data_IF_648966818713
#
_entry.id   IF_648966818713
#
_cell.length_a   1.000
_cell.length_b   1.000
_cell.length_c   1.000
_cell.angle_alpha   90.00
_cell.angle_beta   90.00
_cell.angle_gamma   90.00
#
_symmetry.space_group_name_H-M   'P 1'
#
loop_
_entity.id
_entity.type
_entity.pdbx_description
1 polymer ?
#
# COMPACT_ATOMS: atom_id res chain seq x y z
N UNK A 1 -4.51 0.55 19.38
CA UNK A 1 -5.66 0.92 18.70
C UNK A 1 -7.06 0.27 19.25
N UNK A 2 -8.25 1.10 19.28
CA UNK A 2 -9.35 0.75 19.56
C UNK A 2 -10.44 -0.47 18.99
N UNK A 3 -11.32 -1.44 19.64
CA UNK A 3 -11.74 -2.14 19.52
C UNK A 3 -12.42 -2.34 17.71
N UNK A 4 -13.24 -0.88 17.83
CA UNK A 4 -14.35 -0.48 16.70
C UNK A 4 -13.64 -0.33 15.37
N UNK A 5 -12.54 0.25 15.49
CA UNK A 5 -11.78 0.92 14.27
C UNK A 5 -10.70 -0.82 14.00
N UNK A 6 -10.34 -1.21 14.67
CA UNK A 6 -9.73 -2.52 14.28
C UNK A 6 -10.94 -3.49 13.55
N UNK A 7 -12.57 -3.66 13.82
CA UNK A 7 -13.28 -4.35 12.82
C UNK A 7 -13.45 -3.81 11.90
N UNK A 8 -13.72 -2.27 11.67
CA UNK A 8 -13.75 -1.74 10.46
C UNK A 8 -12.55 -2.15 9.51
N UNK A 9 -11.18 -1.95 10.01
CA UNK A 9 -10.23 -2.20 9.44
C UNK A 9 -10.01 -3.60 9.22
N UNK A 10 -10.48 -5.07 9.28
CA UNK A 10 -10.14 -5.94 9.13
C UNK A 10 -11.95 -6.49 8.09
N UNK A 11 -12.78 -5.71 8.25
CA UNK A 11 -13.87 -5.82 7.41
C UNK A 11 -14.09 -4.92 6.35
N UNK A 12 -13.28 -3.57 5.90
CA UNK A 12 -12.40 -3.04 4.73
C UNK A 12 -11.88 -4.43 3.86
N UNK A 13 -12.33 -4.49 3.02
CA UNK A 13 -11.98 -4.79 2.04
C UNK A 13 -11.01 -3.84 1.15
N UNK A 14 -9.73 -3.18 1.36
CA UNK A 14 -9.50 -2.13 0.87
C UNK A 14 -9.23 -2.01 -0.76
N UNK A 15 -9.43 -2.04 -2.15
CA UNK A 15 -9.30 -1.94 -2.96
C UNK A 15 -8.18 -1.41 -3.32
N UNK A 16 -7.11 -2.02 -3.69
CA UNK A 16 -6.46 -1.48 -4.42
C UNK A 16 -5.97 -1.54 -6.26
N UNK A 17 -5.57 -0.15 -6.40
CA UNK A 17 -6.11 -0.54 -7.78
C UNK A 17 -4.45 -0.14 -7.99
N UNK A 18 -4.04 -0.65 -8.98
CA UNK A 18 -2.58 -0.43 -9.64
C UNK A 18 -2.22 0.00 -10.62
N UNK A 19 -2.09 0.90 -11.27
CA UNK A 19 -2.23 1.86 -12.60
C UNK A 19 0.08 1.73 -13.11
N UNK A 20 0.36 1.00 -13.86
CA UNK A 20 1.59 1.00 -14.60
C UNK A 20 1.01 2.02 -15.68
N UNK A 21 2.25 3.14 -15.90
CA UNK A 21 1.99 3.90 -17.18
C UNK A 21 3.88 4.23 -17.51
N UNK A 22 4.22 3.06 -17.95
CA UNK A 22 5.52 2.56 -18.02
C UNK A 22 6.69 2.58 -16.76
N UNK A 23 7.33 3.38 -17.01
CA UNK A 23 8.15 3.93 -15.38
C UNK A 23 7.31 4.54 -14.54
N UNK A 24 5.93 4.86 -14.46
CA UNK A 24 5.43 5.35 -13.19
C UNK A 24 4.21 4.35 -12.65
N UNK A 25 4.31 4.20 -11.94
CA UNK A 25 3.78 3.06 -10.74
C UNK A 25 2.43 4.21 -9.85
N UNK A 26 1.15 3.58 -9.89
CA UNK A 26 0.22 4.39 -9.54
C UNK A 26 -0.82 3.61 -8.86
N UNK A 27 -0.42 3.46 -7.11
CA UNK A 27 -1.40 2.81 -6.44
C UNK A 27 -2.53 3.54 -5.73
N UNK A 28 -3.71 3.04 -6.54
CA UNK A 28 -4.80 3.87 -5.60
C UNK A 28 -5.36 3.05 -4.81
N UNK A 29 -5.20 3.20 -3.43
CA UNK A 29 -5.90 2.43 -2.33
C UNK A 29 -7.28 2.81 -1.87
N UNK A 30 -8.29 2.19 -2.47
CA UNK A 30 -9.94 2.89 -1.93
C UNK A 30 -10.36 2.06 -1.05
N UNK A 31 -10.15 2.70 0.40
CA UNK A 31 -10.79 2.17 1.46
C UNK A 31 -12.16 2.66 1.66
N UNK A 32 -13.19 1.91 2.30
CA UNK A 32 -14.59 2.03 2.59
C UNK A 32 -14.50 4.05 3.59
N UNK A 33 -13.43 4.50 3.65
CA UNK A 33 -13.29 5.77 4.32
C UNK A 33 -12.46 6.43 3.39
N UNK A 34 -11.53 6.17 2.80
CA UNK A 34 -10.80 7.26 2.09
C UNK A 34 -10.43 6.60 1.41
N UNK A 35 -10.08 7.10 -0.32
CA UNK A 35 -9.02 7.22 -1.24
C UNK A 35 -7.72 7.58 -1.18
N UNK A 36 -6.93 6.98 -0.94
CA UNK A 36 -5.29 7.53 -1.15
C UNK A 36 -4.54 7.19 -2.11
N UNK A 37 -4.44 7.86 -3.49
CA UNK A 37 -3.49 7.92 -4.57
C UNK A 37 -1.71 7.78 -4.40
N UNK A 38 -1.10 7.04 -4.37
CA UNK A 38 0.24 7.58 -4.84
C UNK A 38 0.94 6.98 -5.75
N UNK A 39 2.03 7.90 -6.80
CA UNK A 39 2.70 7.82 -7.56
C UNK A 39 3.96 7.51 -6.83
N UNK A 40 4.58 6.17 -7.78
CA UNK A 40 6.14 5.94 -7.43
C UNK A 40 6.44 4.99 -8.39
N UNK A 41 7.81 5.32 -8.30
CA UNK A 41 8.65 4.60 -9.02
C UNK A 41 8.97 2.90 -8.99
N UNK A 42 9.10 1.80 -9.28
CA UNK A 42 9.34 0.34 -8.89
C UNK A 42 10.92 0.62 -8.41
N UNK A 43 11.17 -0.21 -7.26
CA UNK A 43 12.54 -0.07 -6.71
C UNK A 43 13.28 1.24 -5.82
N UNK A 44 12.33 2.16 -6.32
CA UNK A 44 12.46 3.65 -5.52
C UNK A 44 11.62 3.98 -4.41
N UNK A 45 12.68 4.71 -3.35
CA UNK A 45 11.78 4.90 -2.14
C UNK A 45 10.70 6.05 -1.75
N UNK A 46 9.85 5.90 -1.52
CA UNK A 46 8.86 7.05 -1.87
C UNK A 46 7.91 7.02 -0.55
N UNK A 47 8.07 8.72 0.40
CA UNK A 47 7.85 9.01 1.57
C UNK A 47 5.76 9.19 0.94
N UNK A 48 4.93 8.02 2.39
CA UNK A 48 3.66 8.08 2.28
C UNK A 48 3.71 8.69 3.68
N UNK A 49 2.37 9.63 3.82
CA UNK A 49 2.28 10.53 4.63
C UNK A 49 1.00 9.70 4.71
N UNK A 50 0.92 8.96 6.39
CA UNK A 50 -0.53 8.42 6.80
C UNK A 50 -1.01 9.55 7.50
N UNK A 51 -2.39 9.20 7.74
CA UNK A 51 -4.01 10.09 8.64
C UNK A 51 -3.34 10.07 9.75
N UNK A 52 -2.18 10.54 9.78
CA UNK A 52 -1.82 11.28 11.51
C UNK A 52 -0.26 11.52 11.85
N UNK A 53 0.35 12.33 10.62
CA UNK A 53 1.52 13.02 10.73
C UNK A 53 2.38 12.08 10.73
N UNK A 54 2.16 10.65 10.10
CA UNK A 54 3.24 9.75 10.68
C UNK A 54 4.28 9.38 8.94
N UNK A 55 5.34 9.48 9.01
CA UNK A 55 5.90 9.00 7.30
C UNK A 55 5.98 8.11 7.67
N UNK A 56 6.20 7.28 6.48
CA UNK A 56 6.20 6.17 6.30
C UNK A 56 7.27 5.93 4.84
N UNK A 57 8.26 5.69 4.89
CA UNK A 57 9.65 4.77 3.82
C UNK A 57 9.16 3.99 3.08
N UNK A 58 8.27 4.12 1.73
CA UNK A 58 8.14 2.60 1.21
C UNK A 58 8.69 2.69 0.05
N UNK A 59 8.84 1.17 -0.12
CA UNK A 59 10.00 0.91 -1.57
C UNK A 59 9.12 -0.69 -2.08
N UNK A 60 8.68 -0.29 -3.19
CA UNK A 60 7.56 -1.37 -3.58
C UNK A 60 8.61 -1.92 -5.04
N UNK A 61 8.61 -3.14 -4.96
CA UNK A 61 9.14 -3.84 -5.91
C UNK A 61 8.23 -5.32 -6.67
N UNK A 62 8.77 -5.39 -8.07
CA UNK A 62 7.95 -6.45 -8.50
C UNK A 62 8.79 -7.67 -8.50
N UNK A 63 8.45 -8.96 -7.70
CA UNK A 63 8.84 -10.02 -7.58
C UNK A 63 7.65 -10.89 -8.46
N UNK A 64 8.34 -11.64 -9.87
CA UNK A 64 7.36 -11.99 -10.74
C UNK A 64 6.08 -11.33 -10.94
N UNK A 65 5.30 -11.89 -10.19
CA UNK A 65 3.55 -11.39 -10.78
C UNK A 65 3.07 -10.92 -8.73
N UNK A 66 4.37 -11.12 -8.27
CA UNK A 66 3.88 -10.26 -6.93
C UNK A 66 3.81 -8.62 -6.63
N UNK A 67 3.58 -8.16 -6.34
CA UNK A 67 4.50 -6.56 -5.61
C UNK A 67 4.36 -6.57 -4.33
N UNK A 68 6.04 -6.47 -4.45
CA UNK A 68 6.15 -6.13 -2.83
C UNK A 68 6.81 -5.24 -2.24
N UNK A 69 5.68 -4.32 -0.89
CA UNK A 69 5.80 -3.16 -0.52
C UNK A 69 6.87 -3.37 1.00
N UNK A 70 8.09 -2.55 0.59
CA UNK A 70 8.48 -2.28 2.09
C UNK A 70 8.29 -1.44 2.70
N UNK A 71 7.55 -1.37 3.87
CA UNK A 71 7.65 -0.04 4.25
C UNK A 71 8.25 0.21 5.56
N UNK A 72 9.37 1.05 5.89
CA UNK A 72 9.81 1.86 6.96
C UNK A 72 9.25 2.45 8.17
N UNK A 73 8.68 2.34 8.84
CA UNK A 73 8.14 3.53 10.18
C UNK A 73 9.52 4.53 10.86
N UNK A 74 8.95 5.18 11.08
CA UNK A 74 9.74 6.52 11.96
C UNK A 74 10.61 5.41 13.11
N UNK A 75 10.02 4.46 13.60
CA UNK A 75 11.01 3.49 15.07
C UNK A 75 11.23 2.80 14.19
N UNK A 76 12.31 2.82 13.22
CA UNK A 76 12.49 1.88 12.26
C UNK A 76 12.25 0.53 12.31
N UNK A 77 10.90 0.75 11.96
CA UNK A 77 10.02 -0.85 12.08
C UNK A 77 9.12 -0.76 10.95
N UNK A 78 10.19 -2.32 10.24
CA UNK A 78 10.33 -2.78 8.43
C UNK A 78 8.93 -3.67 8.95
N UNK A 79 7.82 -3.20 7.75
CA UNK A 79 6.17 -4.10 7.42
C UNK A 79 6.43 -4.38 5.86
N UNK A 80 7.04 -5.43 5.99
CA UNK A 80 6.84 -6.08 4.67
C UNK A 80 5.18 -6.53 4.02
N UNK A 81 4.71 -6.21 3.00
CA UNK A 81 3.37 -6.19 2.72
C UNK A 81 3.42 -6.78 0.98
N UNK A 82 3.20 -8.37 0.95
CA UNK A 82 2.91 -9.13 -0.18
C UNK A 82 1.62 -8.87 -1.13
N UNK A 83 1.63 -8.25 -2.01
CA UNK A 83 0.51 -8.61 -3.04
C UNK A 83 0.32 -8.95 -4.68
N UNK A 84 -0.84 -10.11 -4.15
CA UNK A 84 -0.85 -10.72 -5.12
C UNK A 84 -2.07 -10.51 -6.49
N UNK A 85 -0.97 -9.97 -7.17
CA UNK A 85 -1.90 -8.88 -8.99
C UNK A 85 -2.81 -10.06 -8.90
N UNK A 86 -3.97 -10.46 -8.44
CA UNK A 86 -5.15 -11.33 -9.03
C UNK A 86 -5.88 -10.43 -10.28
N UNK A 87 -6.05 -10.78 -11.63
CA UNK A 87 -6.90 -10.29 -12.47
C UNK A 87 -8.05 -9.98 -12.26
N UNK A 88 -9.15 -10.36 -11.03
CA UNK A 88 -9.72 -10.52 -10.68
C UNK A 88 -9.98 -9.34 -9.29
N UNK A 89 -8.77 -8.47 -8.99
CA UNK A 89 -8.58 -7.53 -8.17
C UNK A 89 -7.76 -8.29 -6.73
N UNK A 90 -7.58 -7.82 -6.40
CA UNK A 90 -6.10 -7.81 -5.33
C UNK A 90 -6.54 -8.64 -4.36
N UNK A 91 -6.46 -9.84 -4.02
CA UNK A 91 -6.44 -10.41 -2.51
C UNK A 91 -5.76 -10.03 -1.59
N UNK A 92 -6.41 -9.95 -0.40
CA UNK A 92 -5.27 -9.29 1.04
C UNK A 92 -5.18 -10.71 1.48
#
# INVERSE_FOLDING_TARGET
VPYIPRKIMCMSSPRLEISNDGDKWTIRTITMIRTAEVTFTLGEEYEEHMPAGVVLKNVTTMEGDNLVTVSVGPDNNKVVRKYEITKDGIAL
#
